data_IF_950541383649
#
_entry.id   IF_950541383649
#
_cell.length_a   1.000
_cell.length_b   1.000
_cell.length_c   1.000
_cell.angle_alpha   90.00
_cell.angle_beta   90.00
_cell.angle_gamma   90.00
#
_symmetry.space_group_name_H-M   'P 1'
#
loop_
_entity.id
_entity.type
_entity.pdbx_description
1 polymer ?
#
# COMPACT_ATOMS: atom_id res chain seq x y z
N UNK A 1 -34.10 -10.96 48.51
CA UNK A 1 -33.99 -11.18 46.78
C UNK A 1 -34.71 -9.71 46.38
N UNK A 2 -33.38 -9.26 45.90
CA UNK A 2 -32.70 -9.32 44.56
C UNK A 2 -33.75 -9.55 43.16
N UNK A 3 -33.74 -8.32 41.92
CA UNK A 3 -34.26 -7.90 41.19
C UNK A 3 -34.02 -6.43 40.18
N UNK A 4 -33.07 -6.01 40.15
CA UNK A 4 -32.30 -4.90 39.74
C UNK A 4 -32.91 -5.42 37.99
N UNK A 5 -33.47 -4.02 37.42
CA UNK A 5 -33.36 -3.43 35.81
C UNK A 5 -32.62 -3.15 35.52
N UNK A 6 -31.57 -3.83 34.03
CA UNK A 6 -30.87 -3.12 33.12
C UNK A 6 -31.10 -3.75 32.14
N UNK A 7 -31.41 -2.20 31.29
CA UNK A 7 -31.66 -2.03 30.15
C UNK A 7 -30.22 -2.25 29.46
N UNK A 8 -30.39 -2.98 28.01
CA UNK A 8 -29.83 -2.12 27.20
C UNK A 8 -29.53 -2.97 25.90
N UNK A 9 -30.71 -3.09 25.22
CA UNK A 9 -30.75 -3.57 23.42
C UNK A 9 -29.47 -3.27 23.10
N UNK A 10 -28.32 -4.22 22.27
CA UNK A 10 -27.32 -3.90 21.83
C UNK A 10 -27.44 -4.59 20.56
N UNK A 11 -27.72 -4.37 19.64
CA UNK A 11 -27.48 -4.99 17.89
C UNK A 11 -26.81 -3.92 17.17
N UNK A 12 -25.86 -4.85 17.24
CA UNK A 12 -24.81 -4.19 15.92
C UNK A 12 -24.46 -5.57 15.95
N UNK A 13 -24.63 -6.43 14.63
CA UNK A 13 -24.54 -6.71 13.30
C UNK A 13 -23.21 -6.39 12.37
N UNK A 14 -23.08 -7.00 12.31
CA UNK A 14 -21.49 -7.02 11.08
C UNK A 14 -20.28 -8.21 11.51
N UNK A 15 -20.94 -9.41 11.67
CA UNK A 15 -19.55 -10.25 11.63
C UNK A 15 -19.43 -10.62 9.54
N UNK A 16 -19.01 -9.67 9.33
CA UNK A 16 -18.30 -10.22 7.96
C UNK A 16 -17.35 -10.88 7.82
N UNK A 17 -18.16 -12.36 7.92
CA UNK A 17 -17.19 -13.42 7.07
C UNK A 17 -16.67 -12.75 5.50
N UNK A 18 -15.56 -12.51 5.21
CA UNK A 18 -15.20 -12.85 3.92
C UNK A 18 -14.04 -13.83 4.08
N UNK A 19 -14.31 -15.18 3.99
CA UNK A 19 -13.09 -16.29 4.22
C UNK A 19 -12.39 -15.88 2.35
N UNK A 20 -11.58 -15.59 1.84
CA UNK A 20 -10.13 -16.58 1.09
C UNK A 20 -10.88 -15.62 0.17
N UNK A 21 -10.00 -14.99 -0.46
CA UNK A 21 -9.09 -14.96 -1.56
C UNK A 21 -7.42 -15.19 -1.15
N UNK A 22 -6.84 -16.03 -0.68
CA UNK A 22 -5.38 -16.42 -0.66
C UNK A 22 -5.17 -15.75 -1.73
N UNK A 23 -5.06 -14.68 -2.31
CA UNK A 23 -3.68 -14.00 -3.25
C UNK A 23 -2.44 -14.86 -2.21
N UNK A 24 -1.57 -15.74 -2.74
CA UNK A 24 -0.36 -16.45 -1.68
C UNK A 24 0.33 -14.91 -1.48
N UNK A 25 0.52 -15.57 -0.33
CA UNK A 25 1.02 -15.58 0.74
C UNK A 25 2.55 -16.00 0.64
N UNK A 26 3.28 -15.50 -0.78
CA UNK A 26 4.04 -15.69 -0.66
C UNK A 26 5.34 -14.39 -1.27
N UNK A 27 5.94 -14.10 -0.91
CA UNK A 27 6.93 -12.55 -1.03
C UNK A 27 6.56 -12.08 -2.41
N UNK A 28 6.01 -10.79 -2.51
CA UNK A 28 5.98 -10.58 -3.80
C UNK A 28 6.95 -10.02 -4.29
N UNK A 29 8.31 -11.12 -4.97
CA UNK A 29 9.40 -11.19 -5.15
C UNK A 29 9.40 -9.83 -6.55
N UNK A 30 9.84 -9.08 -5.94
CA UNK A 30 10.08 -7.89 -7.23
C UNK A 30 11.34 -8.28 -8.47
N UNK A 31 12.35 -9.19 -8.08
CA UNK A 31 13.27 -9.87 -8.81
C UNK A 31 12.15 -10.44 -10.00
N UNK A 32 10.88 -11.24 -9.79
CA UNK A 32 10.36 -11.86 -10.83
C UNK A 32 9.22 -11.28 -11.50
N UNK A 33 8.58 -9.90 -11.66
CA UNK A 33 8.00 -9.28 -11.90
C UNK A 33 8.68 -8.44 -12.85
N UNK A 34 10.01 -7.96 -12.93
CA UNK A 34 11.26 -7.52 -13.83
C UNK A 34 10.66 -8.15 -15.43
N UNK A 35 10.66 -9.83 -15.39
CA UNK A 35 10.47 -10.67 -16.56
C UNK A 35 9.06 -10.40 -17.25
N UNK A 36 8.03 -10.52 -16.60
CA UNK A 36 6.89 -10.63 -17.63
C UNK A 36 6.28 -9.60 -17.66
N UNK A 37 6.72 -8.15 -17.54
CA UNK A 37 6.11 -7.01 -18.43
C UNK A 37 6.53 -6.28 -19.69
N UNK A 38 7.81 -7.14 -19.90
CA UNK A 38 8.35 -6.40 -21.19
C UNK A 38 7.70 -7.06 -22.40
N UNK A 39 6.76 -8.08 -22.21
CA UNK A 39 6.26 -8.63 -23.77
C UNK A 39 4.82 -8.07 -24.13
N UNK A 40 4.42 -6.75 -23.73
CA UNK A 40 3.68 -5.92 -24.07
C UNK A 40 3.72 -4.62 -24.71
N UNK A 41 4.82 -4.66 -25.02
CA UNK A 41 5.41 -3.73 -25.68
C UNK A 41 6.01 -3.30 -27.56
N UNK A 42 4.91 -4.11 -27.97
CA UNK A 42 4.87 -4.52 -29.55
C UNK A 42 3.26 -3.71 -30.27
N UNK A 43 3.19 -2.76 -30.36
CA UNK A 43 2.71 -2.62 -31.58
C UNK A 43 1.50 -1.12 -31.30
N UNK A 44 2.75 0.28 -31.75
CA UNK A 44 1.76 1.12 -32.23
C UNK A 44 2.72 2.09 -32.64
N UNK A 45 3.37 2.05 -33.30
CA UNK A 45 4.64 2.81 -33.86
C UNK A 45 3.92 3.91 -34.90
N UNK A 46 3.65 5.42 -34.55
CA UNK A 46 3.61 6.80 -35.55
C UNK A 46 2.63 7.89 -35.26
N UNK A 47 1.57 7.42 -33.38
CA UNK A 47 1.13 8.34 -32.89
C UNK A 47 1.89 8.75 -31.22
N UNK A 48 3.03 8.04 -31.30
CA UNK A 48 3.96 7.74 -30.24
C UNK A 48 3.82 8.65 -29.11
N UNK A 49 4.28 9.84 -29.63
CA UNK A 49 5.28 11.16 -28.62
C UNK A 49 4.22 11.50 -27.20
N UNK A 50 3.17 11.83 -27.65
CA UNK A 50 1.89 12.22 -26.48
C UNK A 50 1.41 11.03 -25.71
N UNK A 51 1.17 9.71 -26.38
CA UNK A 51 1.07 8.78 -25.63
C UNK A 51 1.63 8.13 -24.77
N UNK A 52 3.13 7.90 -25.07
CA UNK A 52 4.14 7.40 -24.21
C UNK A 52 4.25 8.52 -23.37
N UNK A 53 4.60 9.42 -23.19
CA UNK A 53 4.56 10.24 -22.09
C UNK A 53 3.03 10.49 -21.26
N UNK A 54 2.33 10.46 -21.54
CA UNK A 54 0.85 10.40 -20.98
C UNK A 54 0.86 8.85 -20.36
N UNK A 55 1.45 7.75 -21.19
CA UNK A 55 1.08 6.48 -20.55
C UNK A 55 2.06 6.43 -19.54
N UNK A 56 3.39 6.79 -19.34
CA UNK A 56 4.88 7.08 -18.19
C UNK A 56 4.24 7.62 -17.26
N UNK A 57 3.38 8.85 -17.35
CA UNK A 57 2.92 9.66 -16.22
C UNK A 57 1.64 8.82 -15.39
N UNK A 58 0.82 7.93 -16.22
CA UNK A 58 -0.42 7.00 -16.15
C UNK A 58 0.15 6.29 -15.15
N UNK A 59 1.42 5.21 -15.54
CA UNK A 59 2.00 4.14 -14.58
C UNK A 59 3.05 4.72 -13.78
N UNK A 60 3.28 5.78 -13.37
CA UNK A 60 3.81 6.51 -12.03
C UNK A 60 2.08 6.41 -11.35
N UNK A 61 1.90 7.10 -11.75
CA UNK A 61 0.46 7.63 -10.86
C UNK A 61 -0.42 6.07 -10.44
N UNK A 62 -0.36 5.26 -10.96
CA UNK A 62 -0.85 4.14 -10.70
C UNK A 62 -0.44 2.87 -9.27
N UNK A 63 1.29 3.45 -9.78
CA UNK A 63 2.34 3.03 -8.70
C UNK A 63 1.90 3.04 -7.29
N UNK A 64 2.09 4.88 -7.41
CA UNK A 64 1.96 5.84 -6.73
C UNK A 64 0.72 5.19 -5.47
N UNK A 65 -0.47 5.28 -6.04
CA UNK A 65 -1.76 5.29 -5.40
C UNK A 65 -1.75 4.12 -5.41
N UNK A 66 -1.14 3.08 -5.89
CA UNK A 66 -1.38 1.26 -5.34
C UNK A 66 -0.84 1.27 -4.05
N UNK A 67 0.44 1.39 -4.40
CA UNK A 67 1.70 1.67 -2.81
C UNK A 67 0.93 2.03 -2.16
N UNK A 68 0.67 3.45 -1.84
CA UNK A 68 -0.33 4.38 -0.95
C UNK A 68 -1.34 3.40 -0.42
N UNK A 69 -2.32 2.99 -1.02
CA UNK A 69 -3.71 2.32 -0.83
C UNK A 69 -2.88 0.81 0.26
N UNK A 70 -1.96 -0.05 -0.30
CA UNK A 70 -1.44 -0.95 0.10
C UNK A 70 -0.84 -0.46 1.64
N UNK A 71 -0.15 0.10 2.31
CA UNK A 71 0.57 1.19 3.26
C UNK A 71 -0.90 1.65 4.13
N UNK A 72 -1.68 1.89 3.71
CA UNK A 72 -3.06 2.25 4.39
C UNK A 72 -3.49 0.78 5.05
N UNK A 73 -4.11 0.12 4.23
CA UNK A 73 -4.81 -1.51 3.98
C UNK A 73 -3.56 -2.07 5.06
N UNK A 74 -2.29 -2.17 5.67
CA UNK A 74 -1.00 -2.82 6.22
C UNK A 74 -1.07 -2.06 7.48
N UNK A 75 -1.26 -0.62 7.47
CA UNK A 75 -1.38 0.20 9.20
C UNK A 75 -2.92 -0.32 9.30
N UNK A 76 -4.20 -0.83 8.95
CA UNK A 76 -5.39 -0.98 9.55
C UNK A 76 -5.58 -2.33 10.04
N UNK A 77 -4.49 -3.33 9.28
CA UNK A 77 -4.87 -4.55 9.89
C UNK A 77 -3.35 -4.80 11.31
N UNK A 78 -2.63 -3.86 11.31
CA UNK A 78 -1.67 -3.42 12.68
C UNK A 78 -2.57 -2.90 13.34
N UNK A 79 -3.82 -2.33 13.02
CA UNK A 79 -4.47 -1.58 14.20
C UNK A 79 -3.98 0.15 14.54
N UNK A 80 -3.20 -0.03 13.73
CA UNK A 80 -2.43 2.01 13.23
C UNK A 80 -3.77 2.66 13.09
N UNK A 81 -4.10 3.68 13.19
CA UNK A 81 -4.70 4.54 12.82
C UNK A 81 -4.06 5.49 11.70
N UNK A 82 -4.30 4.82 10.63
CA UNK A 82 -3.87 5.63 9.40
C UNK A 82 -4.80 7.08 9.09
N UNK A 83 -4.00 8.05 8.91
CA UNK A 83 -4.79 9.26 8.73
C UNK A 83 -4.64 9.43 6.84
N UNK A 84 -2.72 9.74 6.62
CA UNK A 84 -2.60 9.03 4.82
C UNK A 84 -1.20 8.60 5.05
N UNK A 85 -1.47 8.06 3.53
CA UNK A 85 -0.17 7.20 3.05
C UNK A 85 0.01 7.98 1.59
N UNK A 86 1.31 8.73 0.99
CA UNK A 86 1.55 9.10 0.05
C UNK A 86 3.14 8.28 -0.44
N UNK A 87 3.00 8.04 -1.58
CA UNK A 87 4.54 7.21 -2.41
C UNK A 87 4.85 7.87 -3.62
N UNK A 88 6.32 7.92 -3.76
CA UNK A 88 6.91 8.54 -4.68
C UNK A 88 7.57 7.50 -5.42
N UNK A 89 7.20 7.62 -6.74
CA UNK A 89 7.90 6.08 -8.06
C UNK A 89 9.13 6.96 -8.39
N UNK A 90 9.93 6.59 -8.91
CA UNK A 90 11.10 6.90 -9.69
C UNK A 90 11.06 5.85 -10.61
N UNK A 91 11.74 6.49 -11.83
CA UNK A 91 12.10 5.72 -12.99
C UNK A 91 13.24 5.22 -13.00
N UNK A 92 13.43 3.94 -13.18
CA UNK A 92 14.34 3.17 -13.42
C UNK A 92 15.15 2.74 -14.83
N UNK A 93 16.58 2.34 -14.91
CA UNK A 93 17.31 2.56 -16.06
C UNK A 93 17.28 1.21 -16.63
N UNK A 94 16.35 0.42 -16.41
CA UNK A 94 15.97 -0.57 -16.95
C UNK A 94 14.32 -0.60 -17.60
N UNK A 95 13.90 0.41 -17.38
CA UNK A 95 12.76 0.96 -18.22
C UNK A 95 11.33 0.71 -17.41
N UNK A 96 11.58 0.99 -16.39
CA UNK A 96 9.90 0.87 -15.19
C UNK A 96 10.24 1.60 -14.09
N UNK A 97 9.00 2.02 -13.94
CA UNK A 97 8.56 2.56 -12.80
C UNK A 97 8.79 1.91 -11.00
N UNK A 98 9.08 2.21 -10.33
CA UNK A 98 9.27 2.01 -8.89
C UNK A 98 9.00 2.39 -7.75
N UNK A 99 8.57 1.86 -6.69
CA UNK A 99 8.36 2.61 -5.30
C UNK A 99 9.63 3.26 -5.08
N UNK A 100 9.85 4.63 -4.60
CA UNK A 100 11.08 5.05 -4.03
C UNK A 100 11.16 5.29 -3.02
N UNK A 101 10.02 6.26 -2.62
CA UNK A 101 9.69 6.42 -0.72
C UNK A 101 8.47 6.94 -0.83
N UNK A 102 8.45 6.45 0.84
CA UNK A 102 7.07 6.88 1.47
C UNK A 102 6.78 8.05 2.66
N UNK A 103 5.87 8.85 2.16
CA UNK A 103 4.98 9.46 3.78
C UNK A 103 4.04 9.28 3.99
N UNK A 104 3.90 8.36 5.99
CA UNK A 104 2.88 7.89 6.75
C UNK A 104 2.35 8.79 7.52
N UNK A 105 1.34 8.80 7.67
CA UNK A 105 0.79 9.51 8.86
C UNK A 105 -0.18 8.37 9.64
N UNK A 106 0.42 7.89 10.51
CA UNK A 106 -0.51 6.81 11.31
C UNK A 106 0.06 7.18 12.63
N UNK A 107 -1.29 7.26 13.67
CA UNK A 107 -1.09 7.31 15.01
C UNK A 107 -1.42 5.73 16.07
N UNK A 108 -0.98 5.46 16.71
CA UNK A 108 -0.83 4.25 17.17
C UNK A 108 0.26 3.67 18.15
N UNK A 109 0.38 2.03 18.35
CA UNK A 109 1.72 1.89 19.42
C UNK A 109 2.70 2.05 18.11
N UNK A 110 3.99 2.23 18.94
CA UNK A 110 5.26 2.06 18.19
C UNK A 110 6.01 0.57 17.56
N UNK A 111 5.42 -0.35 18.40
CA UNK A 111 5.60 -1.91 17.88
C UNK A 111 4.86 -1.98 16.36
N UNK A 112 3.46 -1.39 16.30
CA UNK A 112 2.92 -1.71 15.29
C UNK A 112 3.51 -1.03 13.93
N UNK A 113 3.80 0.29 14.53
CA UNK A 113 4.92 1.41 13.12
C UNK A 113 6.18 0.58 12.86
N UNK A 114 6.62 0.06 13.60
CA UNK A 114 8.41 -0.59 13.20
C UNK A 114 7.93 -1.97 12.17
N UNK A 115 6.40 -2.88 12.96
CA UNK A 115 5.90 -3.92 12.00
C UNK A 115 5.69 -3.44 10.81
N UNK A 116 4.86 -1.91 10.37
CA UNK A 116 4.80 -1.67 9.40
C UNK A 116 5.89 -1.04 8.36
N UNK A 117 6.77 -0.34 9.19
CA UNK A 117 8.23 0.11 8.15
C UNK A 117 8.76 -1.26 7.62
N UNK A 118 9.10 -2.44 8.41
CA UNK A 118 9.51 -3.83 8.05
C UNK A 118 8.90 -4.18 6.53
N UNK A 119 7.38 -4.04 6.68
CA UNK A 119 5.96 -4.53 5.62
C UNK A 119 6.65 -3.76 4.49
N UNK A 120 6.63 -2.35 4.77
CA UNK A 120 7.34 -1.13 3.64
C UNK A 120 8.40 -2.09 2.81
N UNK A 121 9.53 -1.60 3.93
CA UNK A 121 10.51 -2.52 3.16
C UNK A 121 10.74 -3.41 2.89
N UNK A 122 10.57 -4.54 3.01
CA UNK A 122 10.26 -5.97 2.27
C UNK A 122 9.08 -5.80 1.87
N UNK A 123 7.55 -6.02 1.59
CA UNK A 123 7.83 -5.95 0.24
C UNK A 123 7.57 -4.72 -0.74
N UNK A 124 7.87 -3.47 -0.60
CA UNK A 124 7.37 -2.56 -1.58
C UNK A 124 9.31 -2.05 -1.45
N UNK A 125 10.20 -2.64 -1.05
CA UNK A 125 11.14 -2.16 -1.70
C UNK A 125 11.74 -0.73 -1.08
N UNK A 126 11.11 0.05 -0.10
CA UNK A 126 11.45 1.16 0.47
C UNK A 126 12.04 0.94 1.22
N UNK A 127 13.87 1.54 1.60
CA UNK A 127 14.44 1.48 2.83
C UNK A 127 13.89 2.45 3.91
N UNK A 128 14.01 2.17 5.19
CA UNK A 128 14.05 2.85 6.66
C UNK A 128 14.13 4.37 6.70
N UNK A 129 15.34 5.22 5.48
CA UNK A 129 16.00 6.10 5.32
C UNK A 129 14.97 6.34 4.24
N UNK A 130 13.95 6.36 3.64
CA UNK A 130 12.90 6.73 2.80
C UNK A 130 11.65 6.83 3.29
N UNK A 131 11.31 6.32 4.57
CA UNK A 131 10.14 6.11 5.13
C UNK A 131 10.01 7.25 5.98
N UNK A 132 9.20 8.34 5.47
CA UNK A 132 8.97 9.76 6.31
C UNK A 132 7.66 9.27 7.45
N UNK A 133 7.85 9.54 8.62
CA UNK A 133 6.69 9.07 9.39
C UNK A 133 6.45 10.68 9.98
N UNK A 134 4.81 10.89 9.59
CA UNK A 134 4.37 12.55 10.10
C UNK A 134 4.20 11.91 11.71
N UNK A 135 4.67 13.05 12.19
CA UNK A 135 4.13 12.91 13.66
C UNK A 135 2.44 13.48 14.00
N UNK A 136 1.80 12.64 14.04
CA UNK A 136 0.79 12.88 14.68
C UNK A 136 1.12 12.58 16.20
N UNK A 137 1.76 13.65 17.50
CA UNK A 137 1.97 14.20 18.25
C UNK A 137 0.76 14.01 18.97
N UNK A 138 0.45 13.22 19.73
CA UNK A 138 -0.81 13.28 20.93
C UNK A 138 -2.32 13.80 20.77
#
# INVERSE_FOLDING_TARGET
>A
PKGRVKGVLRVVCGAVMITVLISPVAGFDFAVYSESLGKYRIKAEAAAGRAAEAEDILSRSIIERECAAYILDKAAALELTASSADVSAKWSDGGFWYPYEAGINVSGGQDAREKLAEIIESDLGIPRDRQYWGANCE
#
